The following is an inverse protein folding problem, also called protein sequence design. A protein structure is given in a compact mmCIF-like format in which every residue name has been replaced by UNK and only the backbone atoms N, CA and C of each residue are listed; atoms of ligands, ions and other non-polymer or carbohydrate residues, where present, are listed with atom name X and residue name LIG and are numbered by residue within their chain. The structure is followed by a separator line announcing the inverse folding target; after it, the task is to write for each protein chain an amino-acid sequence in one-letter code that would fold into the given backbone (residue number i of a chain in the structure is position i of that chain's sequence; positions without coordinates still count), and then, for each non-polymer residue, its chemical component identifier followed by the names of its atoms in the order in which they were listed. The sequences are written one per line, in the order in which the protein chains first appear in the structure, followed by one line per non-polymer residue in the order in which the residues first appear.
data_IF_717921744257
#
_entry.id   IF_717921744257
#
_cell.length_a   1.000
_cell.length_b   1.000
_cell.length_c   1.000
_cell.angle_alpha   90.00
_cell.angle_beta   90.00
_cell.angle_gamma   90.00
#
_symmetry.space_group_name_H-M   'P 1'
#
loop_
_entity.id
_entity.type
_entity.pdbx_description
1 polymer ?
#
# COMPACT_ATOMS: atom_id res chain seq x y z
N UNK A 1 5.98 -16.91 -8.37
CA UNK A 1 5.50 -17.47 -9.51
C UNK A 1 4.03 -17.69 -9.13
N UNK A 2 2.86 -16.88 -9.91
CA UNK A 2 1.75 -16.56 -10.10
C UNK A 2 1.02 -18.35 -9.87
N UNK A 3 0.53 -18.96 -9.12
CA UNK A 3 -0.11 -20.24 -9.22
C UNK A 3 -0.36 -20.89 -10.33
N UNK A 4 0.04 -21.88 -10.92
CA UNK A 4 -0.42 -22.34 -12.21
C UNK A 4 -1.80 -22.43 -12.08
N UNK A 5 -2.75 -21.87 -13.10
CA UNK A 5 -3.92 -22.19 -13.63
C UNK A 5 -4.21 -23.79 -13.30
N UNK A 6 -4.79 -24.47 -12.46
CA UNK A 6 -5.90 -25.46 -12.61
C UNK A 6 -7.07 -25.69 -12.70
N UNK A 7 -7.43 -25.94 -14.19
CA UNK A 7 -8.96 -26.14 -14.77
C UNK A 7 -9.49 -27.54 -13.76
N UNK A 8 -9.34 -27.44 -12.71
CA UNK A 8 -9.98 -28.62 -11.74
C UNK A 8 -11.44 -27.78 -11.20
N UNK A 9 -12.43 -28.39 -11.54
CA UNK A 9 -13.80 -28.25 -10.93
C UNK A 9 -13.78 -28.28 -9.45
N UNK A 10 -12.80 -29.55 -8.82
CA UNK A 10 -12.69 -29.77 -7.27
C UNK A 10 -12.42 -28.53 -6.35
N UNK A 11 -11.35 -27.99 -7.16
CA UNK A 11 -10.57 -26.59 -6.10
C UNK A 11 -11.56 -25.84 -5.83
N UNK A 12 -12.68 -25.53 -6.41
CA UNK A 12 -13.80 -24.79 -5.56
C UNK A 12 -14.70 -24.98 -4.53
N UNK A 13 -14.56 -26.74 -4.12
CA UNK A 13 -15.00 -27.14 -2.85
C UNK A 13 -14.08 -26.48 -1.45
N UNK A 14 -14.59 -25.29 -0.49
CA UNK A 14 -14.28 -25.63 0.48
C UNK A 14 -13.20 -26.55 1.14
N UNK A 15 -12.42 -26.52 1.47
CA UNK A 15 -11.60 -27.88 2.33
C UNK A 15 -12.72 -28.43 3.09
N UNK A 16 -13.09 -29.03 3.62
CA UNK A 16 -13.08 -30.00 4.68
C UNK A 16 -12.58 -30.35 5.69
N UNK A 17 -12.28 -29.44 6.39
CA UNK A 17 -11.29 -29.67 7.54
C UNK A 17 -11.94 -30.53 8.53
N UNK A 18 -11.22 -31.84 8.66
CA UNK A 18 -12.09 -32.59 9.85
C UNK A 18 -11.06 -32.41 10.87
N UNK A 19 -11.52 -30.94 11.83
CA UNK A 19 -10.17 -30.91 12.87
C UNK A 19 -10.60 -31.49 13.85
N UNK A 20 -9.57 -32.65 14.44
CA UNK A 20 -10.01 -33.49 15.49
C UNK A 20 -9.27 -32.28 17.03
N UNK A 21 -9.47 -33.04 18.27
CA UNK A 21 -9.09 -32.42 19.52
C UNK A 21 -7.50 -31.92 19.63
N UNK A 22 -6.70 -33.65 18.94
CA UNK A 22 -4.93 -33.01 18.46
C UNK A 22 -4.94 -31.65 17.51
N UNK A 23 -5.52 -31.55 17.09
CA UNK A 23 -5.43 -30.32 15.62
C UNK A 23 -5.77 -29.39 16.32
N UNK A 24 -6.42 -29.15 17.59
CA UNK A 24 -6.83 -27.88 18.16
C UNK A 24 -5.95 -27.52 19.16
N UNK A 25 -5.60 -28.55 19.57
CA UNK A 25 -4.08 -28.39 20.92
C UNK A 25 -3.23 -27.73 20.34
N UNK A 26 -2.82 -28.45 18.77
CA UNK A 26 -1.59 -28.08 17.79
C UNK A 26 -2.02 -26.58 17.63
N UNK A 27 -2.75 -26.19 17.08
CA UNK A 27 -2.97 -24.56 17.20
C UNK A 27 -2.87 -23.99 17.96
N UNK A 28 -3.43 -24.13 19.16
CA UNK A 28 -3.44 -23.83 20.77
C UNK A 28 -2.19 -23.46 21.27
N UNK A 29 -1.41 -24.45 20.89
CA UNK A 29 0.60 -24.76 21.19
C UNK A 29 1.14 -22.95 20.17
N UNK A 30 1.21 -23.41 18.55
CA UNK A 30 1.23 -22.46 17.99
C UNK A 30 0.96 -21.01 17.98
N UNK A 31 -0.02 -20.78 18.75
CA UNK A 31 -0.92 -19.66 19.06
C UNK A 31 0.42 -19.09 20.37
N UNK A 32 0.06 -19.97 21.62
CA UNK A 32 1.11 -19.60 22.61
C UNK A 32 2.18 -19.28 22.29
N UNK A 33 3.16 -20.40 21.55
CA UNK A 33 4.47 -19.96 21.23
C UNK A 33 4.76 -18.50 20.39
N UNK A 34 3.17 -18.50 19.34
CA UNK A 34 4.21 -17.16 18.83
C UNK A 34 3.66 -15.86 19.63
N UNK A 35 2.50 -16.05 20.50
CA UNK A 35 2.91 -15.20 21.74
C UNK A 35 3.78 -14.57 22.37
N UNK A 36 4.38 -15.50 22.84
CA UNK A 36 5.48 -16.05 23.76
C UNK A 36 7.05 -15.00 23.19
N UNK A 37 7.21 -14.89 21.60
CA UNK A 37 7.92 -14.24 21.07
C UNK A 37 7.89 -13.01 21.73
N UNK A 38 6.37 -12.30 21.82
CA UNK A 38 6.00 -10.89 22.43
C UNK A 38 6.51 -10.64 23.42
N UNK A 39 6.75 -11.44 24.47
CA UNK A 39 6.44 -11.28 25.62
C UNK A 39 7.66 -10.49 26.76
N UNK A 40 8.64 -9.92 25.67
CA UNK A 40 9.65 -8.94 25.87
C UNK A 40 9.40 -7.07 25.25
N UNK A 41 7.65 -7.27 24.89
CA UNK A 41 7.68 -5.86 23.94
C UNK A 41 6.23 -5.42 25.48
N UNK A 42 5.94 -6.43 26.73
CA UNK A 42 5.36 -6.52 27.59
C UNK A 42 5.74 -5.72 29.01
N UNK A 43 5.99 -4.45 29.78
CA UNK A 43 6.75 -4.86 31.34
C UNK A 43 6.12 -5.52 32.03
N UNK A 44 4.50 -5.98 32.16
CA UNK A 44 3.82 -6.56 32.97
C UNK A 44 3.10 -7.80 32.79
N UNK A 45 2.98 -8.92 33.36
CA UNK A 45 2.24 -9.96 33.18
C UNK A 45 0.93 -9.85 32.90
N UNK A 46 0.17 -9.46 33.27
CA UNK A 46 -1.14 -9.11 33.10
C UNK A 46 -1.70 -8.54 31.36
N UNK A 47 -0.44 -7.37 31.44
CA UNK A 47 -0.67 -6.98 30.07
C UNK A 47 -0.34 -8.09 28.76
N UNK A 48 0.68 -9.19 29.36
CA UNK A 48 0.94 -10.28 28.04
C UNK A 48 -0.28 -11.33 27.76
N UNK A 49 -1.19 -11.66 29.32
CA UNK A 49 -2.03 -12.61 29.15
C UNK A 49 -3.08 -11.78 28.80
N UNK A 50 -3.63 -10.66 28.95
CA UNK A 50 -4.45 -9.43 28.07
C UNK A 50 -4.06 -9.33 26.50
N UNK A 51 -2.98 -9.66 25.91
CA UNK A 51 -2.63 -9.69 24.94
C UNK A 51 -2.87 -11.76 24.35
N UNK A 52 -2.58 -11.79 24.94
CA UNK A 52 -2.73 -13.86 24.26
C UNK A 52 -4.65 -13.76 24.61
N UNK A 53 -5.52 -13.33 25.57
CA UNK A 53 -6.40 -13.12 25.45
C UNK A 53 -6.69 -12.59 24.13
N UNK A 54 -6.51 -11.31 24.04
CA UNK A 54 -7.37 -10.52 22.79
C UNK A 54 -7.01 -11.27 21.08
N UNK A 55 -5.24 -12.05 21.26
CA UNK A 55 -5.32 -12.42 20.47
C UNK A 55 -6.03 -14.31 19.74
N UNK A 56 -6.73 -14.87 21.16
CA UNK A 56 -7.54 -15.91 20.94
C UNK A 56 -8.65 -15.33 20.45
N UNK A 57 -9.20 -14.09 20.61
CA UNK A 57 -10.54 -13.74 20.66
C UNK A 57 -10.50 -13.56 19.23
N UNK A 58 -9.82 -12.57 18.49
CA UNK A 58 -9.51 -12.57 17.30
C UNK A 58 -9.23 -13.76 16.09
N UNK A 59 -8.91 -14.74 16.63
CA UNK A 59 -9.34 -16.57 16.38
C UNK A 59 -10.88 -16.77 16.72
N UNK A 60 -11.45 -16.30 17.53
CA UNK A 60 -12.89 -17.08 17.46
C UNK A 60 -13.83 -16.52 16.38
N UNK A 61 -15.03 -17.52 16.72
CA UNK A 61 -15.82 -17.37 15.19
C UNK A 61 -16.78 -16.43 15.70
N UNK A 62 -16.88 -15.11 16.62
CA UNK A 62 -17.16 -14.02 16.64
C UNK A 62 -17.73 -13.56 15.13
N UNK A 63 -18.72 -13.37 15.23
CA UNK A 63 -19.35 -12.26 13.93
C UNK A 63 -18.98 -10.98 14.46
N UNK A 64 -18.77 -10.58 15.27
CA UNK A 64 -18.24 -8.77 15.85
C UNK A 64 -16.92 -8.91 16.81
N UNK A 65 -15.73 -9.02 16.32
CA UNK A 65 -14.41 -9.03 17.08
C UNK A 65 -14.39 -7.31 17.60
N UNK A 66 -15.05 -6.54 18.59
CA UNK A 66 -15.12 -5.81 18.94
C UNK A 66 -14.49 -6.32 20.41
N UNK A 67 -13.86 -5.27 21.57
CA UNK A 67 -13.42 -5.50 22.73
C UNK A 67 -14.55 -6.07 23.99
N UNK A 68 -15.51 -5.99 23.84
CA UNK A 68 -16.64 -6.34 24.25
C UNK A 68 -17.08 -7.64 24.09
N UNK A 69 -17.29 -8.24 22.90
CA UNK A 69 -17.50 -9.68 22.63
C UNK A 69 -16.61 -10.83 22.33
N UNK A 70 -15.17 -9.97 22.57
CA UNK A 70 -14.41 -10.85 22.64
C UNK A 70 -13.61 -11.00 24.02
N UNK A 71 -13.89 -10.21 25.35
CA UNK A 71 -13.50 -10.52 26.75
C UNK A 71 -14.98 -10.82 27.29
N UNK A 72 -16.02 -10.85 26.61
CA UNK A 72 -16.82 -12.34 26.91
C UNK A 72 -16.48 -13.41 26.41
N UNK A 73 -16.18 -14.05 25.54
CA UNK A 73 -15.77 -15.13 24.41
C UNK A 73 -14.71 -15.60 25.25
N UNK A 74 -13.84 -15.19 25.93
CA UNK A 74 -12.37 -15.95 26.19
C UNK A 74 -12.99 -16.10 27.98
N UNK A 75 -11.59 -17.19 28.28
CA UNK A 75 -12.04 -17.60 29.83
C UNK A 75 -11.55 -16.35 30.32
N UNK A 76 -11.77 -16.26 31.82
CA UNK A 76 -11.61 -14.96 32.64
C UNK A 76 -11.31 -13.88 32.61
N UNK A 77 -12.07 -13.69 30.85
CA UNK A 77 -12.63 -12.18 30.03
C UNK A 77 -13.10 -11.16 30.92
N UNK A 78 -12.37 -9.79 30.99
CA UNK A 78 -12.41 -8.81 31.88
C UNK A 78 -12.55 -7.78 31.07
N UNK A 79 -14.06 -7.17 30.19
CA UNK A 79 -14.03 -6.09 29.33
C UNK A 79 -13.52 -5.06 29.57
N UNK A 80 -13.40 -4.26 30.84
CA UNK A 80 -12.70 -3.21 31.12
C UNK A 80 -10.95 -3.45 31.55
N UNK A 81 -10.71 -4.68 31.52
CA UNK A 81 -8.96 -4.72 31.43
C UNK A 81 -8.54 -4.69 30.15
N UNK A 82 -9.25 -5.39 29.25
CA UNK A 82 -9.32 -5.60 27.80
C UNK A 82 -9.40 -4.08 27.53
N UNK A 83 -10.27 -3.29 27.57
CA UNK A 83 -10.51 -1.80 27.14
C UNK A 83 -9.30 -1.25 27.59
N UNK A 84 -8.84 -1.05 28.76
CA UNK A 84 -7.69 -0.44 29.25
C UNK A 84 -6.46 -0.91 28.48
N UNK A 85 -5.77 -2.69 28.20
CA UNK A 85 -4.68 -3.04 27.58
C UNK A 85 -4.61 -2.11 26.21
N UNK A 86 -5.92 -2.13 25.46
CA UNK A 86 -5.54 -1.42 23.95
C UNK A 86 -5.63 -0.14 23.91
N UNK A 87 -6.21 0.43 24.75
CA UNK A 87 -6.21 1.80 24.99
C UNK A 87 -5.11 2.48 25.59
N UNK A 88 -4.66 1.84 26.81
CA UNK A 88 -3.75 2.58 27.82
C UNK A 88 -2.69 2.33 28.67
N UNK A 89 -2.45 0.58 28.23
CA UNK A 89 -1.47 -0.07 28.67
C UNK A 89 0.03 0.13 28.09
N UNK A 90 1.07 0.45 28.32
CA UNK A 90 2.36 0.55 28.36
C UNK A 90 2.90 -0.88 27.56
N UNK A 91 3.27 -0.57 26.15
CA UNK A 91 3.56 -1.83 25.50
C UNK A 91 4.75 -1.32 24.44
N UNK A 92 5.54 -1.85 23.87
CA UNK A 92 6.35 -1.56 23.15
C UNK A 92 6.31 -1.65 21.44
N UNK A 93 6.10 -0.90 21.28
CA UNK A 93 4.77 -0.94 19.69
C UNK A 93 6.10 -0.86 18.68
N UNK A 94 7.07 -0.09 18.68
CA UNK A 94 8.11 -0.35 17.91
C UNK A 94 9.12 -1.30 17.72
N UNK A 95 9.15 -2.26 19.13
CA UNK A 95 9.92 -3.56 19.30
C UNK A 95 9.18 -4.35 18.94
N UNK A 96 7.52 -4.56 18.82
CA UNK A 96 6.55 -5.63 18.44
C UNK A 96 6.46 -5.91 16.77
N UNK A 97 6.70 -4.36 16.37
CA UNK A 97 6.52 -4.15 14.90
C UNK A 97 7.63 -4.91 14.15
N UNK A 98 9.07 -4.53 14.78
CA UNK A 98 10.52 -5.32 14.34
C UNK A 98 10.28 -6.64 14.12
N UNK A 99 9.98 -7.18 15.33
CA UNK A 99 9.90 -8.38 15.54
C UNK A 99 8.97 -9.43 14.41
N UNK A 100 7.52 -8.90 14.57
CA UNK A 100 6.28 -9.14 13.13
C UNK A 100 7.64 -9.10 12.06
N UNK A 101 7.84 -7.84 11.88
CA UNK A 101 8.71 -8.17 10.44
C UNK A 101 9.64 -8.96 10.32
N UNK A 102 10.33 -9.21 11.30
CA UNK A 102 11.04 -11.05 11.09
C UNK A 102 10.67 -12.47 10.82
N UNK A 103 9.26 -12.34 11.76
CA UNK A 103 8.42 -13.42 11.53
C UNK A 103 8.09 -13.43 9.78
N UNK A 104 7.92 -12.29 9.32
CA UNK A 104 7.34 -11.86 7.93
C UNK A 104 8.75 -12.24 6.59
N UNK A 105 9.54 -11.76 7.29
CA UNK A 105 10.96 -12.33 6.77
C UNK A 105 11.09 -13.87 6.83
N UNK A 106 11.20 -14.55 7.69
CA UNK A 106 11.38 -16.00 7.91
C UNK A 106 10.25 -16.84 7.00
N UNK A 107 8.61 -16.41 7.07
CA UNK A 107 8.27 -16.98 6.19
C UNK A 107 7.87 -16.18 4.60
N UNK A 108 8.29 -15.71 4.46
CA UNK A 108 7.60 -14.53 3.41
C UNK A 108 8.86 -13.63 2.42
N UNK A 109 10.39 -14.01 3.21
CA UNK A 109 11.28 -13.25 2.72
C UNK A 109 12.04 -13.55 1.41
N UNK A 110 12.18 -12.73 0.66
CA UNK A 110 12.58 -13.30 -1.07
C UNK A 110 13.08 -12.47 -1.44
N UNK A 111 14.74 -12.44 -2.44
CA UNK A 111 15.01 -11.40 -2.40
C UNK A 111 14.23 -10.74 -3.69
N UNK A 112 13.80 -11.23 -4.45
CA UNK A 112 12.71 -10.89 -5.17
C UNK A 112 10.76 -10.03 -4.64
N UNK A 113 11.24 -10.43 -3.79
CA UNK A 113 10.12 -9.38 -2.72
C UNK A 113 9.51 -8.00 -3.16
N UNK A 114 8.60 -7.46 -2.81
CA UNK A 114 8.01 -6.24 -3.55
C UNK A 114 7.29 -5.51 -2.10
N UNK A 115 7.40 -4.23 -2.28
CA UNK A 115 6.80 -3.31 -1.21
C UNK A 115 5.65 -2.63 -2.00
N UNK A 116 4.35 -2.80 -1.40
CA UNK A 116 3.34 -2.07 -1.85
C UNK A 116 2.77 -1.16 -1.09
N UNK A 117 2.36 0.54 -1.26
CA UNK A 117 2.13 1.51 -1.12
C UNK A 117 0.18 1.75 -1.06
N UNK A 118 -0.66 1.84 -0.13
CA UNK A 118 -1.84 1.78 -0.80
C UNK A 118 -2.56 2.51 0.87
N UNK A 119 -3.75 3.16 0.73
CA UNK A 119 -4.39 3.67 1.84
C UNK A 119 -5.94 2.57 1.61
N UNK A 120 -6.19 2.48 3.02
CA UNK A 120 -7.67 2.09 3.61
C UNK A 120 -8.63 3.16 4.71
N UNK A 121 -9.86 3.36 4.30
CA UNK A 121 -10.82 3.70 4.95
C UNK A 121 -11.70 3.25 5.87
N UNK A 122 -11.79 3.77 6.99
CA UNK A 122 -12.44 2.71 8.24
C UNK A 122 -13.75 4.14 8.58
N UNK A 123 -14.75 3.60 8.44
CA UNK A 123 -16.33 4.35 8.38
C UNK A 123 -16.44 4.64 10.58
N UNK A 124 -16.51 5.44 10.61
CA UNK A 124 -16.36 6.22 11.95
C UNK A 124 -18.18 6.88 12.21
N UNK A 125 -18.53 6.58 13.16
CA UNK A 125 -19.66 7.08 13.53
C UNK A 125 -19.67 8.43 14.11
N UNK A 126 -18.98 8.15 14.98
CA UNK A 126 -18.32 9.14 16.09
C UNK A 126 -16.87 10.27 15.36
N UNK A 127 -16.35 10.94 16.23
CA UNK A 127 -16.10 11.86 15.74
C UNK A 127 -14.39 12.46 16.25
N UNK A 128 -14.65 11.87 18.14
CA UNK A 128 -13.40 12.24 19.01
C UNK A 128 -12.36 10.71 18.54
N UNK A 129 -12.33 10.83 17.32
CA UNK A 129 -10.74 9.98 17.27
C UNK A 129 -10.03 10.60 16.19
N UNK A 130 -8.30 10.45 16.57
CA UNK A 130 -7.92 11.35 16.31
C UNK A 130 -7.69 10.42 14.59
N UNK A 131 -7.44 12.08 13.27
CA UNK A 131 -7.65 11.91 12.06
C UNK A 131 -9.05 11.69 11.60
N UNK A 132 -10.25 11.27 12.50
CA UNK A 132 -11.70 11.48 12.06
C UNK A 132 -12.22 12.89 11.50
N UNK A 133 -12.44 12.42 10.38
CA UNK A 133 -12.99 14.03 9.37
C UNK A 133 -14.06 13.68 8.41
N UNK A 134 -15.01 14.40 7.48
CA UNK A 134 -15.12 13.66 6.58
C UNK A 134 -14.32 14.11 5.46
N UNK A 135 -14.26 13.16 4.45
CA UNK A 135 -13.10 12.97 3.70
C UNK A 135 -13.26 11.45 2.47
N UNK A 136 -12.43 11.08 1.86
CA UNK A 136 -13.21 10.01 0.62
C UNK A 136 -12.69 8.90 1.33
N UNK A 137 -13.80 8.15 1.55
CA UNK A 137 -13.55 6.60 1.94
C UNK A 137 -13.16 5.71 1.01
N UNK A 138 -12.19 5.01 0.73
CA UNK A 138 -12.40 4.20 -0.50
C UNK A 138 -13.08 2.95 -0.62
N UNK A 139 -12.86 2.21 1.01
CA UNK A 139 -13.66 1.17 0.94
C UNK A 139 -15.24 1.19 0.48
N UNK A 140 -15.85 2.58 0.47
CA UNK A 140 -17.12 2.81 0.34
C UNK A 140 -17.50 3.67 -0.77
N UNK A 141 -16.27 4.45 -1.63
CA UNK A 141 -16.38 5.12 -3.08
C UNK A 141 -16.73 6.15 -2.81
N UNK A 142 -17.08 6.75 -1.71
CA UNK A 142 -17.82 8.43 -1.24
C UNK A 142 -16.47 8.80 0.03
N UNK A 143 -17.05 10.09 -0.43
CA UNK A 143 -16.58 11.04 0.87
C UNK A 143 -17.56 10.53 2.47
N UNK A 144 -16.96 10.52 3.13
CA UNK A 144 -18.03 10.02 4.61
C UNK A 144 -17.14 10.37 5.94
N UNK A 145 -17.63 10.24 6.79
CA UNK A 145 -16.58 10.41 8.33
C UNK A 145 -15.99 9.25 8.65
N UNK A 146 -14.63 9.36 8.40
CA UNK A 146 -13.67 8.02 8.10
C UNK A 146 -12.36 8.62 8.70
N UNK A 147 -11.42 7.57 9.32
CA UNK A 147 -10.16 7.15 9.52
C UNK A 147 -9.61 6.86 8.09
N UNK A 148 -8.47 7.19 8.16
CA UNK A 148 -8.08 6.78 6.83
C UNK A 148 -6.33 6.54 7.64
N UNK A 149 -5.98 5.22 7.20
CA UNK A 149 -4.29 4.44 7.38
C UNK A 149 -3.67 4.51 6.34
N UNK A 150 -2.61 4.77 5.80
CA UNK A 150 -1.92 4.37 4.63
C UNK A 150 -0.97 3.11 5.42
N UNK A 151 -0.41 2.29 4.64
CA UNK A 151 -0.24 1.05 5.42
C UNK A 151 1.11 0.46 3.66
N UNK A 152 2.12 -0.18 4.48
CA UNK A 152 2.73 -0.47 3.80
C UNK A 152 2.69 -2.68 3.72
N UNK A 153 2.58 -2.77 2.53
CA UNK A 153 2.42 -4.30 2.02
C UNK A 153 3.53 -4.80 1.55
N UNK A 154 4.26 -6.40 2.01
CA UNK A 154 5.17 -6.77 1.39
C UNK A 154 4.73 -8.21 0.93
N UNK A 155 4.98 -8.55 -0.53
CA UNK A 155 4.57 -9.82 -1.21
C UNK A 155 5.54 -10.19 -1.84
N UNK A 156 6.15 -11.59 -1.72
CA UNK A 156 6.48 -12.55 -2.75
C UNK A 156 6.00 -14.02 -3.35
N UNK A 157 7.03 -14.61 -3.53
CA UNK A 157 6.42 -16.08 -3.99
C UNK A 157 5.60 -16.73 -2.83
N UNK A 158 6.07 -16.52 -1.56
CA UNK A 158 5.74 -16.94 -0.61
C UNK A 158 4.06 -16.79 -0.06
N UNK A 159 4.19 -15.56 -0.33
CA UNK A 159 2.59 -14.96 0.08
C UNK A 159 2.65 -13.64 -0.02
N UNK A 160 2.01 -12.76 1.00
CA UNK A 160 1.84 -11.66 1.56
C UNK A 160 1.37 -11.23 3.15
N UNK A 161 1.99 -9.59 3.41
CA UNK A 161 1.50 -8.93 4.68
C UNK A 161 1.78 -7.67 4.46
N UNK A 162 0.77 -7.15 5.72
CA UNK A 162 0.79 -5.77 6.04
C UNK A 162 2.10 -5.83 6.96
N UNK A 163 3.17 -4.76 6.36
CA UNK A 163 4.02 -4.75 7.25
C UNK A 163 4.62 -3.44 8.45
N UNK A 164 3.67 -2.45 7.54
CA UNK A 164 3.54 -1.16 7.93
C UNK A 164 2.84 -0.51 8.13
N UNK A 165 2.58 0.30 9.34
CA UNK A 165 0.95 0.89 8.94
C UNK A 165 1.24 3.18 9.26
N UNK A 166 0.71 4.07 8.68
CA UNK A 166 0.66 4.95 9.35
C UNK A 166 -0.57 5.54 9.30
N UNK A 167 -1.31 6.23 10.47
CA UNK A 167 -2.37 6.98 10.82
C UNK A 167 -2.30 8.35 9.82
N UNK A 168 -3.26 8.81 8.69
CA UNK A 168 -3.05 9.73 8.39
C UNK A 168 -4.06 10.88 8.88
N UNK A 169 -3.76 11.81 9.50
CA UNK A 169 -4.37 13.40 9.96
C UNK A 169 -4.46 13.96 9.14
N UNK A 170 -5.75 14.60 8.95
CA UNK A 170 -5.65 15.51 7.72
C UNK A 170 -5.70 16.80 8.13
N UNK A 171 -4.95 17.97 7.04
CA UNK A 171 -4.52 19.18 7.30
C UNK A 171 -5.51 20.25 8.53
N UNK A 172 -6.60 19.81 8.09
CA UNK A 172 -8.03 20.53 9.17
C UNK A 172 -7.75 20.39 10.56
N UNK A 173 -7.07 18.89 11.15
CA UNK A 173 -6.68 18.70 12.28
C UNK A 173 -5.96 19.28 13.07
N UNK A 174 -5.06 20.53 12.01
CA UNK A 174 -3.90 21.07 12.94
C UNK A 174 -4.43 22.32 12.71
N UNK A 175 -6.02 23.03 12.04
CA UNK A 175 -6.11 24.26 12.37
C UNK A 175 -6.86 24.57 13.83
N UNK A 176 -7.20 25.61 14.23
CA UNK A 176 -7.89 26.36 15.34
C UNK A 176 -9.22 26.13 15.53
N UNK A 177 -10.08 25.72 14.78
CA UNK A 177 -11.39 25.08 15.11
C UNK A 177 -11.29 23.32 15.64
N UNK A 178 -10.22 22.70 15.18
CA UNK A 178 -9.27 21.46 16.00
C UNK A 178 -8.96 21.39 16.94
N UNK A 179 -8.79 22.61 17.58
CA UNK A 179 -7.70 22.70 19.05
C UNK A 179 -8.70 21.68 20.16
N UNK A 180 -9.24 21.95 20.39
CA UNK A 180 -10.39 21.32 21.60
C UNK A 180 -10.22 19.83 21.18
N UNK A 181 -10.95 19.37 19.95
CA UNK A 181 -10.59 18.06 19.70
C UNK A 181 -9.07 17.44 19.60
N UNK A 182 -7.77 18.23 19.64
CA UNK A 182 -6.86 17.21 19.50
C UNK A 182 -6.14 16.81 21.07
N UNK A 183 -6.74 18.06 21.77
CA UNK A 183 -6.91 17.58 23.46
C UNK A 183 -7.12 16.83 24.02
N UNK A 184 -9.04 16.64 23.25
CA UNK A 184 -10.30 15.87 23.96
C UNK A 184 -9.38 14.18 23.13
N UNK A 185 -8.27 14.04 22.33
CA UNK A 185 -8.08 12.48 21.75
C UNK A 185 -6.88 12.43 21.87
N UNK A 186 -6.32 13.61 22.68
CA UNK A 186 -4.49 13.26 23.30
C UNK A 186 -3.71 13.10 22.08
N UNK A 187 -3.84 14.13 20.79
CA UNK A 187 -2.97 14.30 19.75
C UNK A 187 -1.79 14.42 20.30
N UNK A 188 -0.45 14.12 20.26
CA UNK A 188 0.77 14.56 21.08
C UNK A 188 0.75 15.70 20.18
N UNK A 189 1.53 16.84 20.91
CA UNK A 189 1.81 18.28 20.40
C UNK A 189 2.82 18.11 19.32
N UNK A 190 4.16 17.44 19.69
CA UNK A 190 4.82 17.55 18.27
C UNK A 190 4.53 17.03 17.30
N UNK A 191 3.42 16.50 17.23
CA UNK A 191 2.75 15.30 15.34
C UNK A 191 2.55 17.16 14.78
N UNK A 192 3.01 16.48 13.34
CA UNK A 192 2.86 17.52 12.11
C UNK A 192 2.25 17.04 11.30
N UNK A 193 1.53 17.64 10.12
CA UNK A 193 0.78 17.08 9.64
C UNK A 193 1.67 17.15 8.09
N UNK A 194 1.40 15.49 7.45
CA UNK A 194 2.08 15.09 6.89
C UNK A 194 0.97 14.30 5.58
N UNK A 195 1.54 14.38 4.06
CA UNK A 195 0.62 14.32 3.32
C UNK A 195 0.86 12.68 3.13
N UNK A 196 -0.01 11.93 2.45
CA UNK A 196 -0.33 10.06 2.27
C UNK A 196 1.09 9.87 1.96
N UNK A 197 2.02 10.44 0.78
CA UNK A 197 2.71 10.45 0.07
C UNK A 197 3.74 10.49 0.77
N UNK A 198 4.16 11.27 2.16
CA UNK A 198 4.49 12.13 3.00
C UNK A 198 5.15 10.34 3.93
N UNK A 199 3.92 10.09 3.98
CA UNK A 199 3.99 8.52 5.46
C UNK A 199 4.39 7.64 4.38
N UNK A 200 4.13 7.32 3.35
CA UNK A 200 4.21 6.32 2.75
C UNK A 200 6.22 6.48 2.27
N UNK A 201 6.49 7.33 2.27
CA UNK A 201 8.14 7.34 2.29
C UNK A 201 8.71 7.22 3.50
N UNK A 202 8.16 7.88 4.85
CA UNK A 202 8.85 7.58 6.29
C UNK A 202 8.98 6.17 6.52
N UNK A 203 7.86 5.26 5.92
CA UNK A 203 7.14 3.68 5.68
C UNK A 203 8.50 3.48 4.85
N UNK A 204 8.61 3.58 3.67
CA UNK A 204 9.73 2.94 2.92
C UNK A 204 11.05 3.18 3.33
N UNK A 205 11.37 4.73 3.71
CA UNK A 205 12.63 4.81 4.80
C UNK A 205 13.14 4.28 5.93
N UNK A 206 12.18 3.75 6.64
CA UNK A 206 12.38 2.45 7.74
C UNK A 206 12.91 1.15 7.61
N UNK A 207 11.55 1.01 6.44
CA UNK A 207 11.38 -0.61 6.21
C UNK A 207 13.14 -1.02 5.71
N UNK A 208 13.70 0.13 4.75
CA UNK A 208 15.14 0.16 3.95
C UNK A 208 16.17 -0.23 4.50
N UNK A 209 16.15 0.95 5.78
CA UNK A 209 17.16 1.00 6.70
C UNK A 209 17.43 0.30 7.97
N UNK A 210 16.34 -0.99 8.23
CA UNK A 210 16.12 -2.23 9.32
C UNK A 210 16.93 -3.03 8.25
N UNK A 211 16.34 -3.42 6.87
CA UNK A 211 16.82 -4.29 6.17
C UNK A 211 16.43 -5.59 6.62
N UNK A 212 15.17 -5.90 7.30
CA UNK A 212 14.78 -6.95 7.59
C UNK A 212 14.11 -8.03 6.49
N UNK A 213 12.90 -7.16 5.89
CA UNK A 213 12.59 -7.49 4.80
C UNK A 213 13.59 -7.40 3.23
N UNK A 214 14.01 -8.09 2.76
CA UNK A 214 14.59 -8.32 1.52
C UNK A 214 13.58 -7.50 0.59
N UNK A 215 13.77 -6.68 -0.39
CA UNK A 215 12.73 -6.19 -1.87
C UNK A 215 13.59 -5.67 -2.50
N UNK A 216 13.05 -5.62 -3.68
CA UNK A 216 13.64 -5.58 -4.94
C UNK A 216 12.76 -4.42 -5.93
N UNK A 217 11.33 -4.88 -5.35
CA UNK A 217 10.32 -3.74 -6.03
C UNK A 217 9.24 -3.01 -5.22
N UNK A 218 9.20 -1.75 -5.75
CA UNK A 218 8.37 -1.13 -4.84
C UNK A 218 7.26 -0.35 -5.82
N UNK A 219 6.09 -0.65 -5.39
CA UNK A 219 4.47 -0.57 -5.97
C UNK A 219 3.53 0.37 -5.55
N UNK A 220 2.88 1.10 -5.83
CA UNK A 220 2.25 2.19 -5.19
C UNK A 220 0.82 2.51 -6.89
N UNK A 221 -0.25 3.10 -6.43
CA UNK A 221 -1.14 3.70 -6.57
C UNK A 221 -1.06 5.10 -7.10
N UNK A 222 -1.68 5.72 -7.80
CA UNK A 222 -1.84 7.12 -8.37
C UNK A 222 -1.51 8.42 -7.67
N UNK A 223 -2.06 8.14 -6.03
CA UNK A 223 -1.39 9.08 -5.02
C UNK A 223 -0.24 9.26 -4.79
N UNK A 224 0.41 8.23 -4.97
CA UNK A 224 1.98 7.77 -4.99
C UNK A 224 2.76 8.21 -6.22
N UNK A 225 2.34 7.82 -7.02
CA UNK A 225 3.00 7.72 -8.58
C UNK A 225 2.93 9.08 -9.07
N UNK A 226 2.32 10.38 -8.76
CA UNK A 226 2.03 11.32 -8.83
C UNK A 226 2.75 12.29 -8.26
N UNK A 227 3.52 12.07 -6.65
CA UNK A 227 4.35 12.77 -5.93
C UNK A 227 5.87 12.28 -6.02
N UNK A 228 6.80 13.31 -6.47
CA UNK A 228 7.89 13.87 -6.76
C UNK A 228 8.99 13.38 -5.79
N UNK A 229 8.06 13.85 -4.43
CA UNK A 229 8.94 12.82 -2.99
C UNK A 229 9.01 11.57 -2.98
N UNK A 230 7.47 10.85 -3.12
CA UNK A 230 7.79 9.09 -3.12
C UNK A 230 8.45 8.81 -4.34
N UNK A 231 7.91 9.22 -5.63
CA UNK A 231 9.17 8.81 -6.92
C UNK A 231 10.64 9.16 -6.66
N UNK A 232 10.86 10.13 -5.80
CA UNK A 232 12.54 9.98 -5.50
C UNK A 232 13.30 9.39 -4.33
N UNK A 233 12.65 8.89 -3.47
CA UNK A 233 12.68 8.25 -2.46
C UNK A 233 13.00 6.82 -2.61
N UNK A 234 11.84 6.46 -3.75
CA UNK A 234 12.29 4.83 -4.63
C UNK A 234 13.08 5.04 -5.25
N UNK A 235 13.72 6.11 -5.92
CA UNK A 235 15.07 6.20 -6.93
C UNK A 235 15.84 5.95 -6.20
N UNK A 236 16.49 6.52 -4.75
CA UNK A 236 17.54 6.75 -4.13
C UNK A 236 18.12 5.28 -3.66
N UNK A 237 16.57 4.44 -3.43
CA UNK A 237 17.28 3.12 -2.98
C UNK A 237 18.30 1.79 -4.47
N UNK A 238 19.20 1.80 -3.76
CA UNK A 238 19.90 0.88 -4.72
C UNK A 238 19.28 -0.50 -5.04
N UNK A 239 19.61 -0.34 -6.31
CA UNK A 239 18.70 -1.78 -7.42
C UNK A 239 17.20 -1.86 -7.17
N UNK A 240 16.73 -1.30 -6.81
CA UNK A 240 15.24 -0.77 -6.75
C UNK A 240 14.34 -0.31 -7.87
N UNK A 241 13.39 -1.11 -8.44
CA UNK A 241 12.79 -0.74 -9.64
C UNK A 241 11.39 -0.57 -8.94
N UNK A 242 10.69 0.96 -9.25
CA UNK A 242 9.41 0.65 -8.97
C UNK A 242 8.48 0.47 -10.62
N UNK A 243 7.13 0.39 -9.93
CA UNK A 243 5.82 0.42 -11.17
C UNK A 243 4.72 0.96 -9.87
N UNK A 244 4.29 2.21 -10.61
CA UNK A 244 3.39 3.08 -9.90
C UNK A 244 2.08 3.67 -11.08
N UNK A 245 1.28 2.92 -10.72
CA UNK A 245 0.11 4.05 -11.24
C UNK A 245 0.32 5.56 -11.19
N UNK A 246 -0.64 6.08 -12.58
CA UNK A 246 -0.36 7.26 -12.87
C UNK A 246 -2.12 7.62 -13.15
N UNK A 247 -2.60 9.25 -13.24
CA UNK A 247 -3.47 9.43 -14.06
C UNK A 247 -3.54 9.44 -15.66
N UNK A 248 -4.51 9.46 -16.19
CA UNK A 248 -4.67 9.41 -17.76
C UNK A 248 -4.03 10.48 -18.15
N UNK A 249 -4.25 11.49 -17.51
CA UNK A 249 -3.78 13.07 -18.29
C UNK A 249 -2.25 13.42 -17.88
N UNK A 250 -1.68 12.57 -17.58
CA UNK A 250 -0.05 12.43 -17.45
C UNK A 250 0.61 12.86 -18.50
N UNK A 251 1.53 14.05 -18.55
CA UNK A 251 2.11 14.52 -19.64
C UNK A 251 3.09 13.75 -20.05
N UNK A 252 3.75 13.53 -21.11
CA UNK A 252 4.77 12.78 -21.68
C UNK A 252 4.98 13.12 -22.95
N UNK A 253 6.47 12.90 -23.78
CA UNK A 253 7.13 12.97 -24.75
C UNK A 253 7.81 11.51 -25.41
N UNK A 254 7.48 11.38 -26.45
CA UNK A 254 7.72 10.05 -26.99
C UNK A 254 9.40 10.56 -28.13
N UNK A 255 9.41 11.36 -28.03
CA UNK A 255 10.96 11.88 -28.22
C UNK A 255 11.42 13.41 -27.44
N UNK A 256 12.55 13.23 -26.61
CA UNK A 256 12.98 14.66 -26.25
C UNK A 256 13.04 15.65 -26.76
N UNK A 257 12.25 16.74 -26.39
CA UNK A 257 12.37 17.78 -27.10
C UNK A 257 13.60 18.69 -26.82
N UNK A 258 13.96 19.88 -27.29
CA UNK A 258 15.26 20.39 -27.05
C UNK A 258 14.99 21.55 -26.46
N UNK A 259 15.94 21.74 -25.27
CA UNK A 259 15.29 22.58 -23.93
C UNK A 259 16.31 23.79 -24.04
N UNK A 260 16.56 25.26 -23.73
CA UNK A 260 17.36 25.85 -23.86
C UNK A 260 17.28 26.79 -22.67
N UNK A 261 18.06 27.50 -21.92
CA UNK A 261 18.66 27.92 -20.74
C UNK A 261 18.44 29.85 -21.46
N UNK A 262 17.22 30.23 -21.11
CA UNK A 262 17.44 31.71 -21.18
C UNK A 262 17.90 32.44 -20.22
N UNK A 263 18.33 33.57 -20.28
CA UNK A 263 19.44 34.56 -19.18
C UNK A 263 18.38 35.62 -19.15
N UNK A 264 18.10 36.75 -17.93
CA UNK A 264 16.92 37.19 -17.97
C UNK A 264 17.51 38.02 -16.91
N UNK A 265 17.55 39.81 -17.44
CA UNK A 265 17.30 40.93 -15.78
C UNK A 265 16.19 41.13 -15.04
N UNK A 266 15.88 40.58 -13.68
CA UNK A 266 14.53 40.86 -13.33
C UNK A 266 14.90 41.48 -11.89
N UNK A 267 14.43 42.66 -11.20
CA UNK A 267 14.94 43.15 -9.91
C UNK A 267 16.33 43.76 -9.68
N UNK A 268 16.94 44.30 -11.04
CA UNK A 268 18.40 44.23 -10.73
C UNK A 268 19.30 42.60 -10.53
N UNK A 269 18.82 41.81 -10.47
CA UNK A 269 19.33 40.18 -10.14
C UNK A 269 19.29 39.68 -11.92
N UNK A 270 20.54 38.59 -12.26
CA UNK A 270 20.21 38.27 -13.27
C UNK A 270 19.79 36.70 -12.94
N UNK A 271 18.92 35.90 -13.58
CA UNK A 271 18.16 34.62 -13.70
C UNK A 271 18.36 34.09 -14.70
N UNK A 272 17.96 32.66 -14.64
CA UNK A 272 18.21 31.88 -15.36
C UNK A 272 16.49 31.03 -15.64
N UNK A 273 16.06 30.50 -16.81
CA UNK A 273 14.83 29.90 -16.63
C UNK A 273 14.75 28.81 -18.03
N UNK A 274 14.75 27.63 -17.71
CA UNK A 274 15.03 26.88 -18.68
C UNK A 274 13.39 26.11 -19.51
N UNK A 275 13.72 26.49 -20.89
CA UNK A 275 12.41 26.86 -21.81
C UNK A 275 12.69 25.45 -22.90
N UNK A 276 11.22 25.20 -23.43
CA UNK A 276 11.73 24.64 -25.23
C UNK A 276 12.19 25.37 -25.89
N UNK A 277 13.43 24.77 -26.62
CA UNK A 277 13.93 25.58 -27.89
C UNK A 277 12.72 26.08 -28.73
N UNK A 278 12.01 25.21 -29.04
CA UNK A 278 10.38 25.38 -30.36
C UNK A 278 9.00 25.53 -29.07
N UNK A 279 8.82 26.65 -28.53
CA UNK A 279 7.56 26.94 -27.88
C UNK A 279 6.38 26.24 -28.37
N UNK A 280 6.43 25.71 -29.38
CA UNK A 280 5.15 25.15 -30.28
C UNK A 280 4.98 23.84 -29.69
N UNK A 281 5.83 22.88 -29.19
CA UNK A 281 5.89 21.57 -29.13
C UNK A 281 5.36 21.79 -28.15
N UNK A 282 4.39 20.76 -27.95
CA UNK A 282 3.61 20.27 -26.41
C UNK A 282 3.64 18.72 -26.37
N UNK A 283 3.57 18.78 -25.04
CA UNK A 283 3.88 17.20 -24.68
C UNK A 283 2.37 16.41 -24.40
N UNK A 284 1.91 15.59 -24.91
CA UNK A 284 0.71 14.66 -25.15
C UNK A 284 0.39 13.93 -23.56
N UNK A 285 -0.69 13.49 -23.33
CA UNK A 285 -1.33 12.87 -22.77
C UNK A 285 -0.80 11.46 -22.89
N UNK A 286 -1.02 10.16 -21.62
CA UNK A 286 -0.78 8.82 -21.48
C UNK A 286 -1.66 8.52 -22.68
N UNK A 287 -3.02 9.13 -22.18
CA UNK A 287 -4.36 8.81 -22.68
C UNK A 287 -4.42 8.43 -24.17
N UNK A 288 -3.64 9.92 -24.52
CA UNK A 288 -3.78 10.25 -25.89
C UNK A 288 -2.75 9.07 -26.48
N UNK A 289 -1.44 9.00 -25.66
CA UNK A 289 -0.60 8.05 -26.54
C UNK A 289 -1.54 6.60 -26.65
N UNK A 290 -2.35 6.23 -25.99
CA UNK A 290 -2.27 4.47 -25.68
C UNK A 290 -3.56 4.64 -26.92
N UNK A 291 -4.79 6.20 -27.21
CA UNK A 291 -5.61 5.82 -28.44
C UNK A 291 -4.87 5.73 -29.83
N UNK A 292 -4.23 5.95 -29.88
CA UNK A 292 -2.86 6.07 -31.17
C UNK A 292 -2.25 4.71 -30.91
N UNK A 293 -1.88 3.92 -30.09
CA UNK A 293 -1.03 2.52 -30.64
C UNK A 293 -1.80 1.78 -31.12
N UNK A 294 -1.47 1.15 -32.56
CA UNK A 294 -1.78 0.19 -33.24
C UNK A 294 -2.10 -1.18 -32.40
N UNK A 295 -3.42 -1.85 -32.49
CA UNK A 295 -3.90 -3.16 -32.11
C UNK A 295 -2.84 -4.15 -31.80
N UNK A 296 -1.98 -4.22 -33.16
CA UNK A 296 -1.21 -5.08 -33.75
C UNK A 296 -0.11 -5.44 -32.04
N UNK A 297 0.20 -4.22 -31.23
CA UNK A 297 0.95 -3.65 -30.65
C UNK A 297 0.79 -4.05 -28.75
N UNK A 298 -0.48 -4.74 -29.16
CA UNK A 298 -1.09 -5.26 -27.51
C UNK A 298 -1.21 -6.93 -27.47
N UNK A 299 -0.82 -7.13 -26.27
CA UNK A 299 -0.52 -8.42 -25.93
C UNK A 299 -1.20 -9.09 -24.58
N UNK A 300 -2.24 -9.99 -25.20
CA UNK A 300 -2.90 -10.36 -23.76
C UNK A 300 -2.35 -11.08 -23.12
N UNK A 301 -2.23 -10.99 -21.81
CA UNK A 301 -1.70 -11.54 -20.62
C UNK A 301 -3.03 -11.69 -19.31
N UNK A 302 -2.62 -12.69 -18.92
CA UNK A 302 -3.36 -13.26 -17.48
C UNK A 302 -2.61 -11.84 -16.36
N UNK A 303 -3.34 -11.87 -15.52
CA UNK A 303 -2.50 -10.76 -14.28
C UNK A 303 -2.74 -11.50 -12.82
N UNK A 304 -3.84 -12.43 -12.40
CA UNK A 304 -4.29 -13.17 -11.63
C UNK A 304 -5.47 -13.99 -11.98
N UNK A 305 -5.42 -15.38 -11.14
CA UNK A 305 -6.94 -15.96 -10.99
C UNK A 305 -7.98 -15.04 -10.63
N UNK A 306 -8.93 -15.19 -10.57
CA UNK A 306 -10.03 -14.65 -9.76
C UNK A 306 -11.14 -15.74 -9.68
N UNK A 307 -12.13 -15.79 -9.28
CA UNK A 307 -13.36 -16.29 -8.26
C UNK A 307 -13.75 -17.09 -9.71
N UNK A 308 -13.93 -16.14 -10.87
CA UNK A 308 -14.89 -16.31 -12.21
C UNK A 308 -13.62 -17.54 -13.10
N UNK A 309 -12.41 -17.41 -12.99
CA UNK A 309 -11.55 -17.35 -13.67
C UNK A 309 -10.36 -16.33 -13.91
N UNK A 310 -9.57 -16.84 -15.24
CA UNK A 310 -8.39 -15.92 -15.48
C UNK A 310 -9.05 -14.49 -15.61
N UNK A 311 -8.52 -13.28 -14.54
CA UNK A 311 -8.48 -11.84 -15.37
C UNK A 311 -7.41 -11.58 -16.06
N UNK A 312 -7.58 -11.50 -17.39
CA UNK A 312 -6.45 -11.40 -18.56
C UNK A 312 -7.32 -9.71 -19.28
N UNK A 313 -5.97 -8.92 -19.21
CA UNK A 313 -5.88 -7.76 -19.74
C UNK A 313 -4.94 -7.62 -21.37
N UNK A 314 -5.01 -6.28 -22.21
CA UNK A 314 -4.02 -6.44 -23.40
C UNK A 314 -3.37 -5.61 -22.45
N UNK A 315 -2.32 -5.69 -22.75
CA UNK A 315 -0.81 -4.31 -22.45
C UNK A 315 -0.10 -4.18 -23.53
N UNK A 316 0.29 -3.26 -23.63
CA UNK A 316 1.32 -2.51 -24.02
C UNK A 316 2.28 -1.68 -23.38
N UNK A 317 3.91 -1.60 -23.83
CA UNK A 317 4.64 -0.56 -23.05
C UNK A 317 5.50 0.44 -24.22
N UNK A 318 5.64 1.46 -23.49
CA UNK A 318 6.70 2.32 -24.02
C UNK A 318 7.56 2.89 -23.38
N UNK A 319 8.70 3.64 -23.93
CA UNK A 319 9.86 4.15 -23.84
C UNK A 319 9.34 6.11 -24.24
N UNK A 320 9.18 6.58 -22.94
CA UNK A 320 8.58 7.60 -23.07
C UNK A 320 9.14 8.46 -21.84
N UNK A 321 9.30 9.72 -22.10
CA UNK A 321 9.85 11.31 -21.62
C UNK A 321 8.77 11.71 -20.75
N UNK A 322 8.37 11.68 -19.44
CA UNK A 322 8.04 12.20 -18.30
C UNK A 322 8.07 13.85 -19.06
N UNK A 323 6.70 14.62 -18.66
CA UNK A 323 6.87 16.10 -18.94
C UNK A 323 6.38 17.01 -17.24
N UNK A 324 6.69 17.51 -16.62
CA UNK A 324 6.42 18.38 -15.61
C UNK A 324 6.69 19.95 -16.37
N UNK A 325 5.59 20.47 -16.42
CA UNK A 325 5.20 22.23 -16.25
C UNK A 325 5.85 22.65 -17.76
N UNK A 326 5.74 21.42 -18.67
CA UNK A 326 5.61 21.47 -19.99
C UNK A 326 7.34 21.17 -20.60
N UNK A 327 8.16 20.88 -19.57
CA UNK A 327 9.57 20.45 -19.60
C UNK A 327 9.47 19.43 -19.97
N UNK A 328 10.80 18.77 -20.33
CA UNK A 328 11.04 17.19 -20.37
C UNK A 328 11.55 16.74 -18.91
N UNK A 329 11.32 15.24 -18.22
CA UNK A 329 11.76 15.27 -17.32
C UNK A 329 12.94 13.65 -17.47
N UNK A 330 12.87 12.77 -16.46
CA UNK A 330 13.12 11.45 -16.54
C UNK A 330 12.21 10.15 -18.07
N UNK A 331 13.30 9.46 -18.22
CA UNK A 331 13.07 8.34 -19.07
C UNK A 331 12.21 7.36 -18.62
N UNK A 332 11.29 7.43 -19.01
CA UNK A 332 10.64 5.74 -18.18
C UNK A 332 10.16 5.08 -19.28
N UNK A 333 9.54 3.63 -18.57
CA UNK A 333 9.27 2.65 -19.32
C UNK A 333 7.46 3.32 -18.55
N UNK A 334 6.46 4.00 -19.66
CA UNK A 334 5.16 3.43 -19.53
C UNK A 334 4.85 2.32 -20.11
N UNK A 335 3.76 1.63 -19.11
CA UNK A 335 3.05 0.10 -19.26
C UNK A 335 1.70 0.73 -18.94
N UNK A 336 0.73 0.24 -20.16
CA UNK A 336 -0.74 0.62 -20.57
C UNK A 336 -1.09 -0.85 -20.45
N UNK A 337 -2.33 -1.23 -19.70
CA UNK A 337 -3.30 -1.85 -19.77
C UNK A 337 -4.57 -1.63 -20.02
N UNK A 338 -5.39 -2.51 -20.83
CA UNK A 338 -6.58 -2.22 -21.52
C UNK A 338 -7.73 -3.42 -20.85
N UNK A 339 -9.14 -3.19 -20.82
CA UNK A 339 -9.82 -4.12 -20.60
C UNK A 339 -10.01 -5.03 -22.48
N UNK A 340 -10.32 -6.11 -22.34
CA UNK A 340 -11.00 -7.02 -23.36
C UNK A 340 -12.16 -6.05 -24.26
N UNK A 341 -13.01 -5.32 -23.32
CA UNK A 341 -14.33 -5.27 -23.97
C UNK A 341 -13.96 -4.20 -24.95
N UNK A 342 -15.71 -3.68 -25.81
CA UNK A 342 -15.92 -2.49 -26.80
C UNK A 342 -15.29 -1.13 -26.11
N UNK A 343 -15.95 -1.27 -24.39
CA UNK A 343 -15.68 -0.02 -23.67
C UNK A 343 -14.20 -0.19 -23.08
N UNK A 344 -13.31 0.46 -23.76
CA UNK A 344 -12.03 0.16 -23.88
C UNK A 344 -11.35 0.97 -22.41
N UNK A 345 -11.33 0.85 -20.80
CA UNK A 345 -11.01 1.13 -20.20
C UNK A 345 -9.39 0.88 -19.61
N UNK A 346 -8.99 2.21 -19.86
CA UNK A 346 -7.11 2.41 -19.74
C UNK A 346 -6.99 2.59 -17.81
N UNK A 347 -5.49 1.68 -18.34
CA UNK A 347 -4.63 2.18 -16.88
C UNK A 347 -3.58 2.10 -17.24
N UNK A 348 -2.85 3.11 -16.74
CA UNK A 348 -1.44 3.06 -16.84
C UNK A 348 -0.15 3.54 -15.49
N UNK A 349 1.00 2.65 -16.06
CA UNK A 349 1.97 2.83 -15.28
C UNK A 349 3.29 3.37 -15.51
N UNK A 350 3.99 4.05 -14.28
CA UNK A 350 5.38 3.67 -14.95
C UNK A 350 6.23 3.32 -14.28
N UNK A 351 7.52 3.06 -14.54
CA UNK A 351 8.09 2.84 -13.93
C UNK A 351 10.22 3.06 -14.22
N UNK A 352 11.25 2.57 -13.33
CA UNK A 352 12.43 3.32 -14.00
C UNK A 352 13.25 1.99 -14.48
N UNK A 353 12.69 0.81 -14.40
CA UNK A 353 12.86 -0.40 -15.07
C UNK A 353 14.00 -0.18 -15.84
N UNK A 354 14.78 -1.06 -16.12
CA UNK A 354 16.06 -1.23 -17.40
C UNK A 354 15.57 -1.09 -18.35
N UNK A 355 15.92 -0.65 -19.73
CA UNK A 355 15.42 -0.67 -20.73
C UNK A 355 15.68 -2.11 -21.52
N UNK A 356 16.28 -3.16 -20.87
CA UNK A 356 16.11 -5.02 -20.83
C UNK A 356 14.87 -5.28 -20.70
N UNK A 357 14.14 -4.78 -19.30
CA UNK A 357 13.11 -5.19 -18.63
C UNK A 357 12.07 -5.93 -19.86
N UNK A 358 11.62 -6.97 -19.89
CA UNK A 358 10.37 -7.63 -20.28
C UNK A 358 9.26 -7.05 -20.26
N UNK A 359 8.34 -7.11 -21.31
CA UNK A 359 6.74 -6.96 -20.82
C UNK A 359 6.35 -7.46 -19.78
N UNK A 360 6.77 -8.61 -19.68
CA UNK A 360 6.23 -10.17 -18.98
C UNK A 360 6.30 -9.37 -17.61
N UNK A 361 7.23 -9.07 -17.28
CA UNK A 361 8.15 -8.80 -16.01
C UNK A 361 7.40 -7.37 -15.04
N UNK A 362 7.02 -6.26 -16.32
CA UNK A 362 6.43 -4.95 -15.77
C UNK A 362 4.33 -6.11 -15.65
N UNK A 363 4.04 -7.00 -16.33
CA UNK A 363 2.75 -6.77 -15.80
C UNK A 363 2.57 -7.93 -15.08
N UNK A 364 3.63 -8.75 -14.76
CA UNK A 364 3.99 -9.69 -13.58
C UNK A 364 3.59 -8.38 -12.32
N UNK A 365 4.77 -7.35 -12.04
CA UNK A 365 4.59 -6.28 -10.90
C UNK A 365 3.81 -5.65 -11.11
N UNK A 366 2.75 -5.43 -12.09
CA UNK A 366 1.50 -4.71 -12.24
C UNK A 366 0.33 -5.67 -11.39
N UNK A 367 0.60 -6.82 -11.67
CA UNK A 367 -0.45 -7.73 -10.92
C UNK A 367 -0.14 -7.97 -8.88
N UNK A 368 1.08 -7.75 -8.67
CA UNK A 368 1.19 -7.97 -7.34
C UNK A 368 0.55 -6.78 -6.59
N UNK A 369 0.01 -6.24 -7.07
CA UNK A 369 -0.40 -4.75 -6.30
C UNK A 369 -1.74 -5.16 -6.11
N UNK A 370 -2.44 -6.07 -6.35
CA UNK A 370 -3.94 -6.44 -5.91
C UNK A 370 -3.39 -7.33 -4.50
N UNK A 371 -2.49 -8.08 -4.07
CA UNK A 371 -1.78 -8.21 -2.67
C UNK A 371 -2.25 -7.42 -1.40
N UNK A 372 -1.88 -6.25 -1.75
CA UNK A 372 -2.25 -5.35 -0.65
C UNK A 372 -3.69 -5.06 -0.34
N UNK A 373 -4.19 -4.77 -1.62
CA UNK A 373 -5.92 -4.93 -1.98
C UNK A 373 -6.52 -6.18 -1.03
N UNK A 374 -5.84 -7.88 -0.92
CA UNK A 374 -6.54 -8.90 -0.57
C UNK A 374 -6.17 -8.51 0.86
N UNK A 375 -4.56 -7.84 1.67
CA UNK A 375 -5.09 -8.11 3.22
C UNK A 375 -5.91 -6.73 3.58
N UNK A 376 -6.33 -6.02 2.65
CA UNK A 376 -7.90 -5.06 3.52
C UNK A 376 -8.62 -5.88 3.49
N UNK A 377 -9.33 -6.75 2.39
CA UNK A 377 -10.23 -7.27 2.57
C UNK A 377 -9.96 -8.44 3.38
N UNK A 378 -9.22 -9.19 3.78
CA UNK A 378 -9.30 -10.61 4.61
C UNK A 378 -9.06 -9.21 6.14
N UNK A 379 -8.28 -8.90 6.15
CA UNK A 379 -8.46 -7.73 7.92
C UNK A 379 -9.87 -7.04 8.47
N UNK A 380 -10.55 -6.86 7.23
CA UNK A 380 -11.93 -6.61 7.02
C UNK A 380 -13.53 -7.21 7.46
N UNK A 381 -13.12 -8.66 6.83
CA UNK A 381 -13.82 -9.37 7.01
C UNK A 381 -13.63 -10.85 8.10
N UNK A 382 -12.41 -11.09 7.79
CA UNK A 382 -11.78 -11.84 9.15
C UNK A 382 -11.76 -11.27 10.22
N UNK A 383 -11.15 -10.06 10.81
CA UNK A 383 -10.36 -9.71 11.82
C UNK A 383 -11.33 -8.60 12.07
#
# INVERSE_FOLDING_TARGET
MLPITRHDEYLYSVPKFDLGKSDIKYFMNELIGFHEQFADCFERSESREHFLKYMAGQFSPLERKSIEPIALAVEEGNVRALQRFVSDAPWDEDKMIVKYRSFVNDDLGSPDGALIFDESGFVKKGQDSIGVAKQYCGTIGKVDNCQVGVFAGYVSEHGYALVDKRLFIPEKWFTEPYSERRQKCKLPPETVFKTKPQLAVDMLNVLSQEKILPFKYVLADSIYGLSPEFISAAESLVDTTYLVSVASDTLCWLKRPMSVTKTYRWGGQTRSKTVLADPHKKPMTVEELAKNINDYFWYRRTVSEGTKGPIVYEFTRRRVILSAAGLPQKTVWLLIRRNLGDDRQYAFFISNASSSTSLKTLVWLSGLRWAIEQCFEETKTEL
#
